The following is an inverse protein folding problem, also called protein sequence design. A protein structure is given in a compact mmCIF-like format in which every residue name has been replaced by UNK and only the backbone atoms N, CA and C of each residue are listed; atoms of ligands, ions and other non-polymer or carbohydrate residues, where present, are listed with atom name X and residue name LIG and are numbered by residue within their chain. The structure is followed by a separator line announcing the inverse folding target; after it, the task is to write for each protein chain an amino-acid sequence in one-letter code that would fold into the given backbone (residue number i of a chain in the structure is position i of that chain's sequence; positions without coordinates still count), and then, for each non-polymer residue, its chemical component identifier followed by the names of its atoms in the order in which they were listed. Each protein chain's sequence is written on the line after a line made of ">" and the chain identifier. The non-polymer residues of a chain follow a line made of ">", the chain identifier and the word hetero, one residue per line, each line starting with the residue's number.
data_IF_950380141237
#
_entry.id   IF_950380141237
#
_cell.length_a   1.000
_cell.length_b   1.000
_cell.length_c   1.000
_cell.angle_alpha   90.00
_cell.angle_beta   90.00
_cell.angle_gamma   90.00
#
_symmetry.space_group_name_H-M   'P 1'
#
loop_
_entity.id
_entity.type
_entity.pdbx_description
1 polymer ?
#
# COMPACT_ATOMS: atom_id res chain seq x y z
N UNK A 1 -2.19 -19.71 -16.06
CA UNK A 1 -0.82 -19.42 -15.64
C UNK A 1 -1.01 -18.99 -14.49
N UNK A 2 -0.05 -19.25 -13.08
CA UNK A 2 0.28 -19.32 -12.17
C UNK A 2 1.38 -18.45 -11.62
N UNK A 3 1.50 -17.85 -10.78
CA UNK A 3 3.06 -17.05 -10.15
C UNK A 3 4.36 -17.89 -10.05
N UNK A 4 4.18 -19.33 -10.31
CA UNK A 4 5.11 -20.18 -10.53
C UNK A 4 5.70 -20.08 -12.49
N UNK A 5 4.61 -19.92 -13.20
CA UNK A 5 4.98 -20.03 -14.32
C UNK A 5 5.50 -18.38 -14.99
N UNK A 6 5.25 -17.27 -14.15
CA UNK A 6 5.73 -16.30 -14.83
C UNK A 6 7.26 -16.32 -14.50
N UNK A 7 7.98 -17.21 -13.72
CA UNK A 7 9.47 -17.29 -13.52
C UNK A 7 10.04 -18.23 -15.05
N UNK A 8 9.40 -19.02 -15.98
CA UNK A 8 9.29 -19.97 -17.08
C UNK A 8 8.66 -19.28 -18.08
N UNK A 9 8.35 -18.23 -18.15
CA UNK A 9 8.47 -17.47 -19.21
C UNK A 9 10.13 -16.89 -20.11
N UNK A 10 9.95 -17.20 -21.48
CA UNK A 10 10.76 -16.69 -21.98
C UNK A 10 11.64 -14.74 -22.11
N UNK A 11 12.89 -14.71 -21.57
CA UNK A 11 13.15 -13.16 -21.57
C UNK A 11 14.65 -13.49 -21.00
N UNK A 12 14.94 -12.11 -20.86
CA UNK A 12 16.29 -12.12 -20.53
C UNK A 12 16.52 -12.13 -18.94
N UNK A 13 17.92 -12.37 -19.16
CA UNK A 13 18.28 -12.72 -17.37
C UNK A 13 18.26 -11.80 -16.45
N UNK A 14 17.89 -10.58 -16.17
CA UNK A 14 18.13 -9.64 -15.79
C UNK A 14 16.79 -9.15 -15.35
N UNK A 15 15.31 -9.22 -16.26
CA UNK A 15 14.12 -9.59 -16.24
C UNK A 15 14.05 -10.73 -15.35
N UNK A 16 14.38 -11.85 -15.22
CA UNK A 16 13.75 -13.16 -14.70
C UNK A 16 14.63 -12.90 -13.29
N UNK A 17 15.54 -12.40 -12.74
CA UNK A 17 15.95 -11.88 -11.48
C UNK A 17 15.05 -11.15 -10.85
N UNK A 18 15.08 -10.32 -11.27
CA UNK A 18 14.16 -8.79 -10.49
C UNK A 18 12.26 -9.73 -10.74
N UNK A 19 11.69 -10.50 -11.28
CA UNK A 19 10.85 -11.14 -11.48
C UNK A 19 10.67 -12.30 -10.06
N UNK A 20 11.88 -12.91 -9.92
CA UNK A 20 12.10 -13.96 -8.97
C UNK A 20 12.12 -12.96 -7.23
N UNK A 21 13.13 -11.66 -7.66
CA UNK A 21 13.08 -11.21 -6.56
C UNK A 21 11.68 -10.02 -6.01
N UNK A 22 10.60 -9.93 -6.58
CA UNK A 22 9.78 -9.11 -6.29
C UNK A 22 8.39 -10.06 -5.89
N UNK A 23 8.04 -11.04 -6.91
CA UNK A 23 7.64 -13.06 -6.21
C UNK A 23 7.61 -12.98 -5.35
N UNK A 24 9.03 -13.15 -4.52
CA UNK A 24 9.07 -13.04 -2.82
C UNK A 24 8.66 -12.75 -1.95
N UNK A 25 8.30 -11.28 -2.22
CA UNK A 25 8.27 -10.13 -1.08
C UNK A 25 6.41 -9.19 -1.64
N UNK A 26 5.89 -10.38 -2.88
CA UNK A 26 4.45 -9.63 -2.96
C UNK A 26 3.71 -9.79 -1.35
N UNK A 27 2.65 -8.87 -1.55
CA UNK A 27 1.85 -8.92 -0.10
C UNK A 27 0.33 -9.88 -0.41
N UNK A 28 -0.19 -9.76 0.53
CA UNK A 28 -1.87 -10.65 0.15
C UNK A 28 -2.38 -10.25 -1.06
N UNK A 29 -2.33 -8.58 -0.49
CA UNK A 29 -2.97 -7.70 -1.53
C UNK A 29 -2.47 -7.61 -3.22
N UNK A 30 -1.18 -7.28 -3.17
CA UNK A 30 -0.38 -7.64 -4.78
C UNK A 30 -0.76 -9.22 -5.20
N UNK A 31 -0.61 -9.86 -4.45
CA UNK A 31 -0.83 -11.20 -4.72
C UNK A 31 -2.21 -11.66 -5.86
N UNK A 32 -3.14 -10.94 -5.02
CA UNK A 32 -4.41 -11.25 -5.08
C UNK A 32 -4.85 -10.16 -6.37
N UNK A 33 -4.11 -8.84 -7.07
CA UNK A 33 -4.28 -8.12 -7.89
C UNK A 33 -3.48 -8.97 -8.76
N UNK A 34 -1.97 -9.50 -8.81
CA UNK A 34 -1.62 -10.15 -9.75
C UNK A 34 -2.11 -11.08 -10.22
N UNK A 35 -3.08 -12.19 -8.93
CA UNK A 35 -4.05 -13.22 -9.96
C UNK A 35 -4.99 -13.06 -10.73
N UNK A 36 -5.49 -11.59 -10.99
CA UNK A 36 -6.68 -10.92 -11.31
C UNK A 36 -5.71 -10.51 -12.61
N UNK A 37 -5.00 -9.61 -12.68
CA UNK A 37 -3.79 -9.19 -13.84
C UNK A 37 -3.80 -10.42 -14.74
N UNK A 38 -3.29 -11.66 -14.20
CA UNK A 38 -3.07 -13.08 -15.33
C UNK A 38 -3.95 -13.36 -15.08
N UNK A 39 -5.28 -13.50 -14.67
CA UNK A 39 -6.07 -13.91 -15.24
C UNK A 39 -6.89 -12.80 -16.89
N UNK A 40 -6.67 -11.38 -16.67
CA UNK A 40 -7.07 -10.75 -17.90
C UNK A 40 -6.42 -10.69 -18.73
N UNK A 41 -5.02 -10.52 -18.41
CA UNK A 41 -3.82 -10.51 -19.47
C UNK A 41 -2.56 -11.83 -18.83
N UNK A 42 -2.51 -12.57 -19.95
CA UNK A 42 -1.57 -13.57 -19.30
C UNK A 42 -0.16 -12.88 -19.99
N UNK A 43 0.22 -12.90 -19.55
CA UNK A 43 2.26 -12.76 -20.14
C UNK A 43 2.59 -13.79 -20.94
N UNK A 44 3.22 -13.16 -22.10
CA UNK A 44 3.84 -14.09 -23.31
C UNK A 44 5.06 -14.34 -22.79
N UNK A 45 6.03 -13.27 -22.12
CA UNK A 45 7.14 -13.24 -22.20
C UNK A 45 7.81 -12.35 -21.04
N UNK A 46 8.82 -12.40 -20.29
CA UNK A 46 9.36 -11.66 -19.16
C UNK A 46 9.05 -10.29 -18.82
N UNK A 47 9.76 -9.87 -20.35
CA UNK A 47 8.95 -8.08 -20.17
C UNK A 47 7.45 -7.71 -19.77
N UNK A 48 6.42 -8.58 -20.32
CA UNK A 48 5.05 -8.68 -20.03
C UNK A 48 4.83 -9.09 -18.66
N UNK A 49 5.68 -9.60 -17.96
CA UNK A 49 5.39 -10.22 -17.20
C UNK A 49 5.99 -9.10 -15.68
N UNK A 50 7.00 -8.42 -16.07
CA UNK A 50 7.62 -7.07 -15.39
C UNK A 50 6.81 -5.70 -15.58
N UNK A 51 5.63 -5.82 -16.38
CA UNK A 51 4.68 -4.47 -16.99
C UNK A 51 3.33 -4.87 -15.89
N UNK A 52 3.23 -6.23 -15.79
CA UNK A 52 2.11 -6.66 -14.73
C UNK A 52 2.24 -6.51 -13.47
N UNK A 53 3.46 -6.96 -12.73
CA UNK A 53 3.90 -6.62 -11.59
C UNK A 53 4.49 -5.54 -10.97
N UNK A 54 4.60 -4.68 -12.27
CA UNK A 54 4.77 -3.03 -12.08
C UNK A 54 3.74 -2.13 -11.69
N UNK A 55 2.60 -2.73 -12.28
CA UNK A 55 1.15 -2.13 -12.10
C UNK A 55 0.44 -2.32 -10.91
N UNK A 56 1.05 -3.60 -10.20
CA UNK A 56 -0.09 -4.46 -9.03
C UNK A 56 -0.82 -3.02 -8.25
N UNK A 57 -0.21 -1.68 -7.65
CA UNK A 57 -0.64 -0.74 -7.68
C UNK A 57 -2.04 -0.03 -7.96
N UNK A 58 -2.01 -0.02 -9.64
CA UNK A 58 -2.87 0.42 -10.11
C UNK A 58 -4.44 -0.49 -10.22
N UNK A 59 -4.41 -1.51 -9.55
CA UNK A 59 -5.77 -2.66 -8.96
C UNK A 59 -5.96 -2.09 -7.62
N UNK A 60 -7.23 -2.10 -7.92
CA UNK A 60 -7.78 -1.95 -6.44
C UNK A 60 -8.53 -3.52 -5.89
N UNK A 61 -8.06 -3.61 -4.84
CA UNK A 61 -8.74 -4.89 -4.00
C UNK A 61 -9.41 -4.44 -2.86
N UNK A 62 -10.61 -5.01 -3.36
CA UNK A 62 -12.13 -4.70 -2.08
C UNK A 62 -11.83 -6.51 -1.10
N UNK A 63 -11.32 -6.12 0.29
CA UNK A 63 -11.35 -7.45 0.59
C UNK A 63 -12.60 -7.91 0.91
N UNK A 64 -12.76 -9.60 1.31
CA UNK A 64 -14.01 -9.90 1.78
C UNK A 64 -15.59 -9.87 1.21
N UNK A 65 -14.92 -9.42 -0.29
CA UNK A 65 -16.44 -9.65 -1.36
C UNK A 65 -16.30 -10.73 -2.14
N UNK A 66 -16.90 -11.70 -2.12
CA UNK A 66 -17.07 -12.77 -2.61
C UNK A 66 -18.22 -13.18 -3.51
N UNK A 67 -19.30 -12.30 -3.10
CA UNK A 67 -20.23 -12.40 -4.26
C UNK A 67 -20.94 -10.99 -4.92
N UNK A 68 -21.79 -11.11 -5.60
CA UNK A 68 -22.04 -9.85 -6.40
C UNK A 68 -22.74 -9.17 -5.00
N UNK A 69 -23.71 -10.26 -4.06
CA UNK A 69 -24.46 -9.43 -2.73
C UNK A 69 -23.40 -8.25 -1.90
N UNK A 70 -22.55 -9.58 -1.80
CA UNK A 70 -21.43 -8.59 -1.06
C UNK A 70 -20.77 -6.88 -1.54
N UNK A 71 -20.64 -7.59 -2.68
CA UNK A 71 -20.08 -6.06 -3.88
C UNK A 71 -21.29 -5.22 -3.87
N UNK A 72 -22.98 -5.24 -3.65
CA UNK A 72 -23.75 -4.53 -3.72
C UNK A 72 -23.82 -3.90 -2.49
N UNK A 73 -23.43 -4.36 -1.11
CA UNK A 73 -23.16 -4.03 -0.19
C UNK A 73 -22.42 -3.24 -0.13
N UNK A 74 -21.44 -3.50 -0.50
CA UNK A 74 -20.19 -2.59 -0.49
C UNK A 74 -20.11 -1.13 -1.45
N UNK A 75 -21.45 -1.25 -2.11
CA UNK A 75 -21.78 -0.39 -3.08
C UNK A 75 -22.40 0.54 -2.53
N UNK A 76 -23.53 0.27 -1.36
CA UNK A 76 -24.37 0.88 -0.84
C UNK A 76 -24.03 1.79 0.55
N UNK A 77 -23.00 0.88 0.95
CA UNK A 77 -22.69 1.54 2.28
C UNK A 77 -21.73 2.80 1.80
N UNK A 78 -20.94 2.58 0.19
CA UNK A 78 -19.70 3.66 -0.16
C UNK A 78 -20.96 4.89 -0.64
N UNK A 79 -22.13 4.63 -1.23
CA UNK A 79 -23.19 5.73 -1.62
C UNK A 79 -23.57 6.16 -1.07
N UNK A 80 -24.16 5.64 0.39
CA UNK A 80 -24.59 6.47 1.41
C UNK A 80 -25.23 5.71 2.82
N UNK A 81 -24.22 6.02 3.80
CA UNK A 81 -24.51 5.05 5.16
C UNK A 81 -26.55 5.09 5.31
N UNK A 82 -26.78 6.10 5.07
CA UNK A 82 -28.73 6.37 5.01
C UNK A 82 -29.54 5.05 4.12
N UNK A 83 -28.51 4.78 3.26
CA UNK A 83 -29.61 3.94 2.45
C UNK A 83 -29.13 2.29 3.26
N UNK A 84 -28.03 2.45 4.14
CA UNK A 84 -27.95 0.82 4.57
C UNK A 84 -29.36 0.40 5.60
N UNK A 85 -29.65 1.31 5.76
CA UNK A 85 -31.05 0.56 6.73
C UNK A 85 -31.98 0.59 6.19
N UNK A 86 -32.14 0.38 4.75
CA UNK A 86 -33.02 -0.19 3.82
C UNK A 86 -32.41 -1.81 2.58
N UNK A 87 -31.49 -1.93 3.46
CA UNK A 87 -30.52 -3.34 2.63
C UNK A 87 -31.74 -4.48 2.94
N UNK A 88 -32.48 -4.66 3.69
CA UNK A 88 -33.14 -5.55 3.04
C UNK A 88 -34.47 -5.34 2.49
N UNK A 89 -34.56 -4.40 1.86
CA UNK A 89 -35.41 -3.89 0.91
C UNK A 89 -34.99 -3.83 -0.68
N UNK A 90 -33.35 -3.97 -0.63
CA UNK A 90 -32.74 -3.75 -1.92
C UNK A 90 -31.85 -5.44 -2.98
N UNK A 91 -32.61 -5.29 -3.37
CA UNK A 91 -31.74 -6.33 -4.51
C UNK A 91 -30.26 -5.95 -4.76
N UNK A 92 -29.72 -6.66 -3.73
CA UNK A 92 -27.97 -6.41 -3.42
C UNK A 92 -27.18 -7.18 -4.43
N UNK A 93 -27.39 -8.49 -4.93
CA UNK A 93 -26.63 -8.89 -6.47
C UNK A 93 -26.84 -7.99 -7.65
N UNK A 94 -28.32 -7.85 -7.61
CA UNK A 94 -28.06 -6.72 -9.16
C UNK A 94 -27.93 -5.01 -8.55
N UNK A 95 -27.35 -4.95 -7.31
CA UNK A 95 -26.80 -3.98 -7.09
C UNK A 95 -25.68 -4.13 -7.26
N UNK A 96 -24.39 -5.01 -7.09
CA UNK A 96 -23.32 -5.58 -7.43
C UNK A 96 -23.32 -5.74 -8.80
N UNK A 97 -24.01 -6.11 -9.51
CA UNK A 97 -23.88 -6.24 -11.00
C UNK A 97 -23.75 -5.00 -11.58
N UNK A 98 -24.06 -3.88 -11.36
CA UNK A 98 -24.40 -2.54 -11.96
C UNK A 98 -23.15 -1.93 -11.13
N UNK A 99 -22.17 -2.33 -9.89
CA UNK A 99 -21.12 -1.87 -9.36
C UNK A 99 -20.23 -2.36 -10.46
N UNK A 100 -20.33 -3.45 -10.98
CA UNK A 100 -19.17 -4.05 -11.70
C UNK A 100 -19.24 -3.73 -13.40
N UNK A 101 -20.38 -3.44 -13.64
CA UNK A 101 -20.67 -2.90 -15.32
C UNK A 101 -19.46 -1.46 -15.09
N UNK A 102 -20.26 -0.69 -14.01
CA UNK A 102 -19.09 0.59 -13.40
C UNK A 102 -17.62 0.44 -13.38
N UNK A 103 -17.67 -0.61 -12.63
CA UNK A 103 -15.95 -0.91 -12.36
C UNK A 103 -15.60 -2.25 -12.42
N UNK A 104 -15.14 -2.17 -13.31
CA UNK A 104 -15.06 -3.84 -14.09
C UNK A 104 -14.10 -4.70 -13.45
N UNK A 105 -13.60 -6.10 -12.83
CA UNK A 105 -13.54 -6.79 -12.21
C UNK A 105 -13.22 -8.05 -11.97
N UNK A 106 -12.86 -8.58 -10.70
CA UNK A 106 -12.71 -10.44 -10.88
C UNK A 106 -12.53 -10.33 -9.20
N UNK A 107 -13.55 -11.38 -9.19
CA UNK A 107 -13.83 -12.11 -7.77
C UNK A 107 -12.63 -13.16 -7.87
N UNK A 108 -11.16 -13.13 -7.03
CA UNK A 108 -10.20 -13.90 -6.59
C UNK A 108 -9.92 -13.91 -5.28
N UNK A 109 -9.23 -14.98 -4.39
CA UNK A 109 -8.97 -14.89 -3.78
C UNK A 109 -10.00 -14.57 -2.37
N UNK A 110 -11.14 -14.57 -2.48
CA UNK A 110 -11.85 -14.08 -1.35
C UNK A 110 -12.52 -12.34 -1.03
N UNK A 111 -11.86 -11.71 -2.61
CA UNK A 111 -11.50 -10.78 -2.97
C UNK A 111 -12.25 -10.12 -3.86
N UNK A 112 -12.51 -8.70 -4.40
CA UNK A 112 -13.07 -8.25 -5.41
C UNK A 112 -11.72 -7.22 -5.93
N UNK A 113 -10.91 -7.94 -7.01
CA UNK A 113 -10.17 -6.87 -7.78
C UNK A 113 -10.30 -5.89 -8.84
N UNK A 114 -10.56 -4.99 -9.03
CA UNK A 114 -11.17 -4.09 -9.80
C UNK A 114 -10.16 -3.48 -11.09
N UNK A 115 -10.29 -3.54 -11.79
CA UNK A 115 -9.38 -3.27 -13.08
C UNK A 115 -8.86 -2.12 -13.15
N UNK A 116 -7.74 -1.62 -13.27
CA UNK A 116 -7.31 -0.25 -13.52
C UNK A 116 -7.90 0.49 -14.99
N UNK A 117 -8.15 1.69 -15.03
CA UNK A 117 -8.64 2.06 -16.17
C UNK A 117 -8.52 1.94 -17.60
N UNK A 118 -6.42 2.18 -17.78
CA UNK A 118 -5.83 1.65 -18.71
C UNK A 118 -5.39 0.81 -18.84
N UNK A 119 -5.74 0.05 -20.03
CA UNK A 119 -4.88 -1.49 -19.93
C UNK A 119 -4.46 -1.36 -21.77
N UNK A 120 -3.55 -2.46 -21.91
CA UNK A 120 -2.49 -3.61 -20.45
C UNK A 120 -1.86 -2.02 -20.00
N UNK A 121 -0.96 -2.01 -18.61
CA UNK A 121 -0.73 -0.87 -18.27
C UNK A 121 0.75 -1.68 -18.79
N UNK A 122 1.77 -0.41 -19.24
CA UNK A 122 3.15 -0.73 -19.87
C UNK A 122 4.11 -0.01 -19.35
N UNK A 123 4.29 -0.06 -17.14
CA UNK A 123 5.31 0.95 -17.47
C UNK A 123 7.30 0.73 -17.44
N UNK A 124 6.77 -0.76 -18.31
CA UNK A 124 8.53 -0.87 -18.47
C UNK A 124 8.52 -1.25 -20.29
N UNK A 125 9.44 -0.29 -20.70
CA UNK A 125 9.97 -0.54 -21.82
C UNK A 125 10.53 -1.34 -22.77
N UNK A 126 11.17 -2.29 -22.14
CA UNK A 126 11.70 -3.73 -22.32
C UNK A 126 13.62 -3.36 -22.17
N UNK A 127 13.72 -2.37 -21.81
CA UNK A 127 15.03 -1.76 -21.41
C UNK A 127 15.54 -1.17 -20.11
N UNK A 128 14.92 -0.35 -19.58
CA UNK A 128 15.42 0.08 -18.43
C UNK A 128 14.30 -0.52 -17.20
N UNK A 129 15.09 -1.53 -16.25
CA UNK A 129 13.89 -2.23 -15.22
C UNK A 129 13.43 -1.47 -14.42
N UNK A 130 12.08 -1.46 -13.88
CA UNK A 130 11.70 -0.31 -12.80
C UNK A 130 12.44 -0.35 -11.53
N UNK A 131 12.71 0.79 -11.16
CA UNK A 131 13.54 1.41 -9.79
C UNK A 131 13.35 0.66 -8.64
N UNK A 132 13.85 0.88 -7.50
CA UNK A 132 13.76 0.79 -6.52
C UNK A 132 12.26 1.42 -6.23
N UNK A 133 11.21 0.67 -5.51
CA UNK A 133 9.88 1.33 -4.87
C UNK A 133 9.61 2.02 -3.62
N UNK A 134 9.51 3.34 -3.50
CA UNK A 134 9.42 4.00 -2.17
C UNK A 134 8.31 4.13 -2.31
N UNK A 135 6.90 3.68 -2.43
CA UNK A 135 5.27 3.79 -2.04
C UNK A 135 5.41 2.90 -1.26
N UNK A 136 6.11 1.95 -0.83
CA UNK A 136 6.11 1.67 0.76
C UNK A 136 7.31 1.86 1.61
N UNK A 137 7.38 1.88 3.60
CA UNK A 137 7.92 1.89 4.27
C UNK A 137 8.90 0.70 4.93
N UNK A 138 7.94 -0.13 4.94
CA UNK A 138 8.55 -1.81 5.48
C UNK A 138 7.52 -2.75 5.20
N UNK A 139 8.14 -3.96 4.51
CA UNK A 139 7.61 -5.03 3.99
C UNK A 139 7.69 -5.76 5.54
N UNK A 140 6.42 -6.63 5.84
CA UNK A 140 6.83 -7.16 7.57
C UNK A 140 6.28 -8.83 6.90
N UNK A 141 7.19 -9.81 6.97
CA UNK A 141 6.71 -11.15 6.88
C UNK A 141 6.18 -11.62 8.32
N UNK A 142 4.60 -11.67 8.42
CA UNK A 142 4.02 -12.38 9.44
C UNK A 142 3.92 -13.59 9.73
N UNK A 143 3.46 -14.57 10.54
CA UNK A 143 3.24 -15.76 10.40
C UNK A 143 2.53 -16.00 11.77
N UNK A 144 1.72 -17.08 11.44
CA UNK A 144 0.85 -17.70 12.72
C UNK A 144 1.08 -19.11 12.55
N UNK A 145 0.45 -19.77 13.93
CA UNK A 145 0.29 -21.39 13.77
C UNK A 145 -0.39 -22.38 12.43
N UNK A 146 -1.66 -21.06 12.22
CA UNK A 146 -2.17 -21.63 10.77
C UNK A 146 -1.51 -21.40 9.53
N UNK A 147 -0.93 -20.39 9.23
CA UNK A 147 0.27 -19.85 8.22
C UNK A 147 1.59 -19.97 8.78
N UNK A 148 2.21 -20.65 8.70
CA UNK A 148 3.84 -20.87 9.54
C UNK A 148 4.49 -20.61 8.35
N UNK A 149 4.55 -20.67 7.45
CA UNK A 149 5.33 -19.51 6.28
C UNK A 149 5.61 -18.89 5.93
N UNK A 150 4.30 -17.75 6.32
CA UNK A 150 4.09 -16.25 6.55
C UNK A 150 3.22 -15.66 5.63
N UNK A 151 2.82 -14.83 5.89
CA UNK A 151 2.35 -13.93 4.56
C UNK A 151 3.13 -12.41 4.77
N UNK A 152 3.30 -11.96 3.53
CA UNK A 152 3.88 -10.17 3.57
C UNK A 152 2.37 -9.00 3.89
N UNK A 153 3.26 -8.42 4.35
CA UNK A 153 2.16 -7.14 4.52
C UNK A 153 3.22 -5.90 4.08
N UNK A 154 2.51 -4.57 3.32
CA UNK A 154 3.06 -3.57 3.05
C UNK A 154 3.00 -2.53 3.81
N UNK A 155 3.19 -1.52 4.55
CA UNK A 155 3.61 -0.42 5.09
C UNK A 155 3.62 0.79 4.36
N UNK A 156 3.06 2.41 4.26
CA UNK A 156 2.03 2.29 5.33
C UNK A 156 0.94 1.54 4.58
N UNK A 157 0.00 1.09 5.81
CA UNK A 157 -1.79 0.49 4.84
C UNK A 157 -2.30 1.57 5.25
N UNK A 158 -2.76 2.51 4.17
CA UNK A 158 -3.69 4.07 4.08
C UNK A 158 -4.96 3.66 4.50
N UNK A 159 -5.61 2.50 4.59
CA UNK A 159 -7.07 2.65 5.07
C UNK A 159 -7.06 3.56 6.29
N UNK A 160 -7.39 5.15 5.41
CA UNK A 160 -7.68 5.60 6.85
C UNK A 160 -8.57 5.12 7.86
N UNK A 161 -8.50 5.86 9.01
CA UNK A 161 -9.21 5.25 10.31
C UNK A 161 -10.68 5.29 9.84
N UNK A 162 -11.16 5.84 9.12
CA UNK A 162 -12.52 6.29 9.14
C UNK A 162 -13.26 5.32 7.46
N UNK A 163 -12.34 4.47 7.18
CA UNK A 163 -12.35 3.91 6.11
C UNK A 163 -12.45 2.12 6.71
N UNK A 164 -13.67 1.54 6.34
CA UNK A 164 -13.94 0.20 6.84
C UNK A 164 -13.66 -1.15 5.93
N UNK A 165 -12.67 -0.69 4.84
CA UNK A 165 -12.07 -1.20 4.01
C UNK A 165 -11.30 -1.84 4.20
N UNK A 166 -10.81 -3.52 3.85
CA UNK A 166 -10.01 -4.30 4.68
C UNK A 166 -8.68 -3.76 4.11
N UNK A 167 -7.70 -3.09 4.62
CA UNK A 167 -6.18 -2.49 4.23
C UNK A 167 -5.56 -4.25 4.05
N UNK A 168 -4.13 -3.55 3.54
CA UNK A 168 -2.67 -4.46 3.82
C UNK A 168 -3.27 -5.36 5.21
N UNK A 169 -2.99 -4.80 6.08
CA UNK A 169 -2.96 -5.58 7.47
C UNK A 169 -4.36 -6.91 7.63
N UNK A 170 -5.83 -5.84 7.57
CA UNK A 170 -6.51 -7.03 7.37
C UNK A 170 -6.43 -8.06 6.69
N UNK A 171 -6.12 -7.52 4.99
CA UNK A 171 -5.59 -9.14 4.87
C UNK A 171 -4.91 -10.24 4.69
N UNK A 172 -3.55 -9.41 5.03
CA UNK A 172 -2.62 -10.36 5.94
C UNK A 172 -3.06 -11.23 7.10
N UNK A 173 -3.79 -10.48 8.31
CA UNK A 173 -4.20 -10.92 9.17
C UNK A 173 -5.48 -12.60 8.87
N UNK A 174 -6.09 -12.11 7.42
CA UNK A 174 -7.30 -13.02 7.14
C UNK A 174 -6.45 -14.24 6.46
N UNK A 175 -5.57 -13.72 5.93
CA UNK A 175 -4.76 -15.28 4.82
C UNK A 175 -4.16 -15.72 6.29
N UNK A 176 -3.35 -15.13 7.56
CA UNK A 176 -2.98 -15.68 8.51
C UNK A 176 -3.96 -16.60 9.21
N UNK A 177 -4.91 -16.35 9.42
CA UNK A 177 -6.02 -16.94 10.06
C UNK A 177 -6.51 -16.31 11.22
N UNK A 178 -5.96 -15.21 11.91
CA UNK A 178 -5.99 -14.57 13.10
C UNK A 178 -6.64 -13.40 12.83
N UNK A 179 -6.95 -12.98 14.34
CA UNK A 179 -8.21 -11.83 14.22
C UNK A 179 -7.06 -10.65 14.70
N UNK A 180 -6.04 -10.84 15.25
CA UNK A 180 -4.94 -9.27 15.89
C UNK A 180 -3.43 -9.74 15.34
N UNK A 181 -2.45 -8.55 15.36
CA UNK A 181 -1.26 -8.73 15.10
C UNK A 181 -0.36 -9.55 16.43
N UNK A 182 -1.12 -9.30 17.55
CA UNK A 182 -0.36 -10.32 18.80
C UNK A 182 -0.64 -11.35 18.75
N UNK A 183 -1.14 -12.35 17.29
CA UNK A 183 -1.65 -13.53 17.18
C UNK A 183 -0.15 -13.75 16.34
N UNK A 184 0.28 -12.99 15.57
CA UNK A 184 1.62 -13.15 15.17
C UNK A 184 3.13 -12.70 15.47
N UNK A 185 3.64 -13.64 14.57
CA UNK A 185 5.10 -13.64 14.77
C UNK A 185 5.66 -13.15 13.53
N UNK A 186 6.40 -12.04 14.04
CA UNK A 186 7.67 -11.84 12.35
C UNK A 186 8.55 -12.56 12.31
N UNK A 187 8.74 -12.91 11.24
CA UNK A 187 9.62 -13.71 10.33
C UNK A 187 10.34 -13.18 9.89
N UNK A 188 10.45 -11.99 9.19
CA UNK A 188 11.44 -11.20 8.49
C UNK A 188 10.80 -10.11 8.07
N UNK A 189 11.93 -8.37 8.20
CA UNK A 189 11.38 -7.12 8.12
C UNK A 189 12.20 -6.76 7.10
N UNK A 190 11.96 -5.94 6.10
CA UNK A 190 12.39 -5.18 4.86
C UNK A 190 11.94 -4.00 5.07
N UNK A 191 12.86 -2.87 4.82
CA UNK A 191 12.95 -1.70 4.72
C UNK A 191 13.45 -0.97 3.40
N UNK A 192 12.26 0.17 2.98
CA UNK A 192 12.53 0.51 1.64
C UNK A 192 13.99 1.60 1.59
N UNK A 193 14.57 2.07 2.87
CA UNK A 193 15.24 2.66 3.13
C UNK A 193 16.49 2.07 3.12
N UNK A 194 17.66 2.78 2.58
CA UNK A 194 18.50 1.57 2.37
C UNK A 194 19.37 1.72 3.96
N UNK A 195 20.50 0.65 4.27
CA UNK A 195 21.21 0.29 5.23
C UNK A 195 19.68 0.21 6.72
N UNK A 196 18.86 0.50 6.65
CA UNK A 196 18.23 -0.46 7.71
C UNK A 196 17.77 -1.58 7.39
N UNK A 197 18.63 -2.51 8.44
CA UNK A 197 18.49 -3.69 8.80
C UNK A 197 18.04 -4.46 10.05
N UNK A 198 17.79 -5.73 10.54
CA UNK A 198 18.36 -5.98 11.84
C UNK A 198 16.53 -5.44 12.83
N UNK A 199 15.51 -4.97 12.03
CA UNK A 199 13.84 -5.01 12.78
C UNK A 199 13.63 -5.90 13.47
N UNK A 200 13.91 -6.91 12.72
CA UNK A 200 13.54 -8.12 13.77
C UNK A 200 14.15 -8.34 15.16
N UNK A 201 15.07 -7.97 15.20
CA UNK A 201 15.87 -8.13 16.39
C UNK A 201 15.45 -6.88 17.74
N UNK A 202 15.40 -5.44 16.35
CA UNK A 202 15.35 -4.43 17.43
C UNK A 202 13.97 -4.23 17.85
N UNK A 203 13.04 -4.68 17.51
CA UNK A 203 11.34 -5.36 17.44
C UNK A 203 11.00 -6.27 18.23
N UNK A 204 11.75 -7.34 18.54
CA UNK A 204 11.31 -8.60 19.93
C UNK A 204 10.59 -8.12 20.43
N UNK A 205 9.41 -8.82 20.57
CA UNK A 205 8.26 -8.86 21.39
C UNK A 205 7.41 -7.35 20.86
N UNK A 206 7.79 -6.76 20.10
CA UNK A 206 7.14 -5.37 20.00
C UNK A 206 6.69 -5.00 18.46
N UNK A 207 5.86 -5.73 17.81
CA UNK A 207 5.35 -6.39 16.53
C UNK A 207 4.79 -4.46 15.98
N UNK A 208 3.99 -4.10 17.20
CA UNK A 208 2.98 -3.29 17.41
C UNK A 208 3.24 -2.00 17.02
N UNK A 209 4.42 -1.74 17.90
CA UNK A 209 5.31 -0.75 18.03
C UNK A 209 6.43 -0.98 16.46
N UNK A 210 6.58 -1.92 15.87
CA UNK A 210 6.81 -1.62 14.91
C UNK A 210 5.66 -1.65 13.76
N UNK A 211 4.97 -2.13 13.69
CA UNK A 211 4.23 -1.47 12.50
C UNK A 211 3.51 -0.23 12.76
N UNK A 212 3.43 0.54 13.89
CA UNK A 212 3.11 1.92 14.01
C UNK A 212 4.64 2.99 13.93
N UNK A 213 5.45 2.71 14.12
CA UNK A 213 6.76 3.62 13.27
C UNK A 213 7.19 3.27 11.79
N UNK A 214 6.90 2.17 10.98
CA UNK A 214 6.30 1.54 9.84
C UNK A 214 5.53 2.66 9.22
N UNK A 215 4.17 2.94 9.64
CA UNK A 215 3.16 3.83 9.38
C UNK A 215 3.76 5.11 9.02
N UNK A 216 4.33 5.66 10.97
CA UNK A 216 4.58 7.00 10.43
C UNK A 216 5.96 7.09 9.24
N UNK A 217 6.65 6.27 9.39
CA UNK A 217 7.82 6.69 8.27
C UNK A 217 7.21 6.47 6.75
N UNK A 218 5.88 5.96 6.52
CA UNK A 218 5.32 5.80 5.19
C UNK A 218 4.71 6.86 5.06
N UNK A 219 4.21 7.03 5.66
CA UNK A 219 3.40 8.69 5.68
C UNK A 219 4.42 10.05 5.81
N UNK A 220 5.53 9.75 6.17
CA UNK A 220 6.59 10.73 6.14
C UNK A 220 7.70 10.70 4.37
N UNK A 221 8.19 9.34 4.03
CA UNK A 221 8.31 9.26 2.58
C UNK A 221 7.51 9.45 1.77
N UNK A 222 6.03 9.20 1.90
CA UNK A 222 4.86 9.79 1.08
C UNK A 222 4.78 11.19 0.70
N UNK A 223 5.08 12.19 1.94
CA UNK A 223 4.65 13.45 1.98
C UNK A 223 6.09 14.62 1.10
N UNK A 224 7.15 13.41 1.87
CA UNK A 224 8.34 13.71 0.98
C UNK A 224 8.48 13.83 -0.61
N UNK A 225 8.20 12.29 -1.06
CA UNK A 225 7.81 11.96 -2.72
C UNK A 225 6.85 13.45 -2.58
N UNK A 226 5.84 13.48 -2.78
CA UNK A 226 4.51 14.69 -2.74
C UNK A 226 5.31 15.62 -3.29
N UNK A 227 5.98 16.08 -2.44
CA UNK A 227 6.43 17.90 -2.31
C UNK A 227 7.08 18.31 -2.96
N UNK A 228 8.15 17.52 -3.07
CA UNK A 228 9.43 18.15 -4.08
C UNK A 228 10.02 16.79 -4.83
N UNK A 229 10.28 16.85 -6.40
CA UNK A 229 10.36 15.96 -7.22
C UNK A 229 12.26 16.16 -6.70
N UNK A 230 12.90 15.53 -5.69
CA UNK A 230 14.20 15.25 -5.82
C UNK A 230 14.82 15.48 -4.51
N UNK A 231 13.71 15.38 -3.68
CA UNK A 231 13.71 15.87 -2.05
C UNK A 231 13.76 14.47 -1.01
N UNK A 232 13.19 13.55 -1.31
CA UNK A 232 13.62 11.81 -1.31
C UNK A 232 15.09 11.37 -1.55
N UNK A 233 15.46 11.84 -2.81
CA UNK A 233 16.73 11.34 -3.02
C UNK A 233 17.62 12.05 -2.48
N UNK A 234 17.22 13.19 -2.54
CA UNK A 234 18.59 13.90 -1.27
C UNK A 234 18.30 13.66 0.17
N UNK A 235 17.42 13.17 0.54
CA UNK A 235 16.98 12.67 1.85
C UNK A 235 18.25 11.08 1.54
N UNK A 236 17.95 9.63 0.75
CA UNK A 236 18.35 9.25 1.19
C UNK A 236 20.01 9.24 0.91
N UNK A 237 20.37 10.46 0.03
CA UNK A 237 21.93 10.64 0.08
C UNK A 237 22.27 10.79 1.15
N UNK A 238 21.52 11.70 2.10
CA UNK A 238 22.42 11.69 3.15
C UNK A 238 22.11 10.91 4.37
N UNK A 239 21.25 9.93 3.98
CA UNK A 239 20.98 8.86 5.11
C UNK A 239 22.61 7.79 4.58
N UNK A 240 22.38 7.65 3.45
CA UNK A 240 23.57 7.20 3.15
C UNK A 240 25.22 7.71 3.63
N UNK A 241 25.08 8.41 3.34
CA UNK A 241 26.59 9.95 3.51
C UNK A 241 27.00 9.71 5.19
N UNK A 242 25.62 9.61 6.01
CA UNK A 242 25.60 9.56 7.92
C UNK A 242 25.90 8.34 8.16
N UNK A 243 25.63 7.47 7.23
CA UNK A 243 26.05 6.04 7.39
C UNK A 243 27.63 5.54 7.57
N UNK A 244 28.32 6.98 6.52
CA UNK A 244 29.73 6.44 6.19
C UNK A 244 30.67 6.95 7.05
N UNK A 245 29.60 8.33 7.67
CA UNK A 245 30.86 9.17 8.55
C UNK A 245 30.69 8.58 10.22
N UNK A 246 30.25 7.24 10.66
CA UNK A 246 30.57 6.99 11.50
C UNK A 246 32.29 6.44 11.63
N UNK A 247 33.31 6.95 12.36
CA UNK A 247 34.45 5.70 12.02
C UNK A 247 34.85 4.71 13.00
N UNK A 248 35.14 4.03 12.06
CA UNK A 248 35.71 2.36 12.71
C UNK A 248 35.01 1.92 13.94
N UNK A 249 33.49 1.41 13.56
CA UNK A 249 33.20 0.28 14.31
C UNK A 249 33.86 -0.94 13.54
N UNK A 250 34.37 -1.80 13.91
CA UNK A 250 34.71 -3.16 13.42
C UNK A 250 33.22 -3.74 12.79
N UNK A 251 33.51 -5.30 11.76
CA UNK A 251 32.28 -5.42 11.32
C UNK A 251 30.91 -6.42 12.44
N UNK A 252 31.60 -6.43 13.81
CA UNK A 252 31.15 -7.05 15.10
C UNK A 252 30.27 -6.04 15.69
N UNK A 253 30.51 -4.64 15.27
CA UNK A 253 30.03 -3.77 16.85
C UNK A 253 29.03 -2.63 16.27
N UNK A 254 28.12 -2.88 14.95
CA UNK A 254 26.99 -2.46 14.87
C UNK A 254 26.33 -2.49 15.69
N UNK A 255 26.01 -1.47 16.13
CA UNK A 255 24.99 -0.72 17.23
C UNK A 255 24.02 -1.62 16.46
N UNK A 256 22.96 -2.82 16.71
CA UNK A 256 21.35 -2.52 16.37
C UNK A 256 20.70 -1.29 16.41
N UNK A 257 20.22 -1.03 15.22
CA UNK A 257 19.61 0.32 15.34
C UNK A 257 18.82 0.45 16.27
N UNK A 258 19.33 1.25 17.55
CA UNK A 258 18.20 1.13 18.90
C UNK A 258 16.46 1.84 18.09
N UNK A 259 15.69 1.27 19.00
CA UNK A 259 14.05 1.66 18.07
C UNK A 259 13.94 3.23 17.35
N UNK A 260 13.49 3.29 16.27
CA UNK A 260 13.58 4.44 15.80
C UNK A 260 13.46 5.53 16.71
N UNK A 261 14.41 6.56 16.81
CA UNK A 261 14.03 7.34 18.14
C UNK A 261 13.20 8.17 18.31
N UNK A 262 12.08 7.81 19.12
CA UNK A 262 10.32 8.20 19.21
C UNK A 262 10.21 10.00 19.20
N UNK A 263 11.25 10.59 19.34
CA UNK A 263 11.21 12.16 18.93
C UNK A 263 11.82 13.21 18.17
N UNK A 264 12.34 11.86 16.71
CA UNK A 264 13.41 12.86 16.17
C UNK A 264 12.05 12.98 14.82
N UNK A 265 10.85 12.20 15.08
CA UNK A 265 9.50 12.55 14.30
C UNK A 265 8.57 13.53 15.27
N UNK A 266 8.65 14.84 15.34
CA UNK A 266 7.71 15.66 15.76
C UNK A 266 6.34 15.03 16.07
N UNK A 267 6.16 15.12 17.02
CA UNK A 267 4.56 14.73 17.44
C UNK A 267 3.96 15.66 16.23
N UNK A 268 3.12 15.16 15.48
CA UNK A 268 2.38 15.99 14.55
C UNK A 268 1.13 15.63 15.75
N UNK A 269 0.44 16.52 16.54
CA UNK A 269 -0.44 16.41 17.03
C UNK A 269 -1.54 16.87 16.01
N UNK A 270 -2.54 15.73 15.92
CA UNK A 270 -3.69 16.55 14.83
C UNK A 270 -4.56 17.30 14.78
N UNK A 271 -4.84 17.66 16.56
CA UNK A 271 -5.65 18.64 16.93
C UNK A 271 -5.71 20.25 17.35
N UNK A 272 -5.09 20.69 16.27
CA UNK A 272 -4.71 22.35 16.62
C UNK A 272 -5.35 22.76 14.49
N UNK A 273 -5.99 22.27 14.13
CA UNK A 273 -6.64 23.43 13.13
C UNK A 273 -7.64 24.16 14.27
N UNK A 274 -7.11 25.35 14.65
CA UNK A 274 -8.24 26.57 15.03
C UNK A 274 -8.60 27.64 13.66
N UNK A 275 -9.52 27.81 13.38
CA UNK A 275 -10.29 28.53 12.40
C UNK A 275 -9.68 29.76 12.92
N UNK A 276 -8.91 30.70 11.75
CA UNK A 276 -8.17 31.94 12.57
C UNK A 276 -9.32 33.11 12.02
N UNK A 277 -9.70 33.62 13.09
CA UNK A 277 -10.99 34.70 13.32
C UNK A 277 -10.32 35.78 12.29
N UNK A 278 -11.12 36.17 11.38
CA UNK A 278 -11.45 37.56 10.91
C UNK A 278 -11.50 39.13 11.72
N UNK A 279 -10.71 39.77 12.35
CA UNK A 279 -11.01 41.05 12.57
C UNK A 279 -10.71 41.94 11.44
N UNK A 280 -11.34 43.07 10.68
CA UNK A 280 -12.01 43.76 10.92
C UNK A 280 -11.02 45.13 10.16
N UNK A 281 -11.91 45.72 9.48
CA UNK A 281 -11.66 47.33 9.38
C UNK A 281 -11.85 47.84 8.05
N UNK A 282 -12.81 48.20 7.55
CA UNK A 282 -13.16 49.45 7.21
C UNK A 282 -12.70 49.99 5.43
N UNK A 283 -13.51 50.86 5.30
CA UNK A 283 -13.27 51.33 4.07
C UNK A 283 -14.30 51.76 2.82
N UNK A 284 -15.48 52.40 3.03
CA UNK A 284 -16.44 53.45 2.34
C UNK A 284 -15.99 53.35 0.46
N UNK A 285 -17.30 53.05 -0.16
CA UNK A 285 -17.27 54.20 -0.76
C UNK A 285 -17.52 53.37 -2.41
N UNK A 286 -19.61 53.96 -2.97
CA UNK A 286 -19.49 53.98 -4.34
C UNK A 286 -20.04 53.24 -5.51
N UNK A 287 -21.61 53.38 -4.65
CA UNK A 287 -22.79 53.74 -6.05
C UNK A 287 -22.37 53.31 -7.31
N UNK A 288 -23.50 52.50 -8.07
CA UNK A 288 -23.84 52.80 -9.24
C UNK A 288 -23.63 51.49 -10.11
N UNK A 289 -25.24 51.34 -10.17
CA UNK A 289 -26.01 51.60 -11.21
C UNK A 289 -26.20 50.24 -12.35
N UNK A 290 -27.45 49.32 -12.44
CA UNK A 290 -27.96 48.85 -13.72
C UNK A 290 -28.05 47.49 -14.04
N UNK A 291 -29.05 46.83 -13.58
CA UNK A 291 -30.07 46.39 -14.74
C UNK A 291 -29.71 45.73 -15.93
N UNK A 292 -30.37 44.55 -16.63
CA UNK A 292 -30.74 43.88 -17.41
C UNK A 292 -29.93 43.03 -17.98
N UNK A 293 -29.65 41.63 -18.45
CA UNK A 293 -31.23 41.32 -18.66
C UNK A 293 -31.10 39.64 -18.25
#
# INVERSE_FOLDING_TARGET
>A
MDKAGLLQLPGRPEEQAWLRERLEVLTVREGIALDAAIQRHPAQDSTEAVCLLASLDEYEVLGGIQSYEDLGLYYLEETSARLLALRDYIDLDKLGRRYEEQHPGLFVGGCYAVYPEREPPQPYDGVTLPGPDYSWSLRLKLASPAAPEGAWLALPDYNDIMDVRPGEIRLALDALQVRTIQDCTLLEARCSLPGITGLETAYEGRLDELIYDGQNLGFILREQNQGQKGFLQTYLWALEREAWHHPARSPGDCPVPGPLPSGAWGHHDPGHFAPGGTAGSGGRGGTDGRRLL
#
